data_IF_912773961367
#
_entry.id   IF_912773961367
#
_cell.length_a   1.000
_cell.length_b   1.000
_cell.length_c   1.000
_cell.angle_alpha   90.00
_cell.angle_beta   90.00
_cell.angle_gamma   90.00
#
_symmetry.space_group_name_H-M   'P 1'
#
loop_
_entity.id
_entity.type
_entity.pdbx_description
1 polymer ?
#
# COMPACT_ATOMS: atom_id res chain seq x y z
N UNK A 1 21.45 22.47 -14.17
CA UNK A 1 21.58 21.79 -12.73
C UNK A 1 20.14 20.48 -13.43
N UNK A 2 21.21 19.36 -13.33
CA UNK A 2 20.26 18.17 -13.42
C UNK A 2 18.83 17.73 -12.08
N UNK A 3 17.84 17.98 -12.59
CA UNK A 3 16.81 17.55 -11.56
C UNK A 3 16.88 15.70 -11.56
N UNK A 4 17.36 14.80 -10.71
CA UNK A 4 16.84 13.78 -10.79
C UNK A 4 15.26 13.64 -10.23
N UNK A 5 15.23 13.20 -11.12
CA UNK A 5 13.43 13.06 -11.28
C UNK A 5 13.61 10.85 -10.61
N UNK A 6 12.90 10.43 -9.31
CA UNK A 6 12.75 9.01 -9.03
C UNK A 6 11.28 8.94 -9.42
N UNK A 7 10.96 8.47 -10.30
CA UNK A 7 9.42 7.67 -10.86
C UNK A 7 8.89 6.56 -10.62
N UNK A 8 8.07 6.56 -9.70
CA UNK A 8 7.19 5.62 -9.44
C UNK A 8 5.72 5.32 -10.10
N UNK A 9 5.47 4.09 -10.85
CA UNK A 9 4.81 4.21 -11.92
C UNK A 9 3.49 3.14 -10.93
N UNK A 10 2.40 3.08 -10.67
CA UNK A 10 1.13 1.98 -10.29
C UNK A 10 0.09 2.25 -11.31
N UNK A 11 -0.33 0.85 -11.44
CA UNK A 11 -1.24 1.00 -11.85
C UNK A 11 -2.13 -0.64 -10.87
N UNK A 12 -3.24 -0.40 -10.91
CA UNK A 12 -3.94 -0.83 -9.66
C UNK A 12 -5.06 -1.72 -10.42
N UNK A 13 -4.61 -3.48 -10.13
CA UNK A 13 -5.80 -3.92 -10.62
C UNK A 13 -6.42 -4.18 -9.68
N UNK A 14 -7.79 -4.56 -9.43
CA UNK A 14 -9.11 -5.36 -9.04
C UNK A 14 -8.91 -5.61 -7.26
N UNK A 15 -9.36 -4.78 -6.52
CA UNK A 15 -10.21 -5.76 -5.25
C UNK A 15 -11.12 -6.75 -5.60
N UNK A 16 -10.71 -7.83 -4.58
CA UNK A 16 -11.47 -9.09 -5.17
C UNK A 16 -12.26 -9.57 -3.57
N UNK A 17 -13.38 -10.00 -3.82
CA UNK A 17 -14.08 -10.29 -2.24
C UNK A 17 -14.54 -11.68 -1.80
N UNK A 18 -14.28 -12.75 -1.16
CA UNK A 18 -14.97 -13.90 -1.27
C UNK A 18 -16.43 -13.82 -0.82
N UNK A 19 -17.44 -15.08 -1.04
CA UNK A 19 -18.56 -14.42 -0.85
C UNK A 19 -19.41 -14.60 0.21
N UNK A 20 -18.74 -14.30 1.50
CA UNK A 20 -18.95 -13.80 2.51
C UNK A 20 -19.08 -12.60 2.99
N UNK A 21 -19.02 -11.59 2.76
CA UNK A 21 -19.79 -10.25 2.56
C UNK A 21 -20.94 -9.79 2.61
N UNK A 22 -21.58 -9.03 3.39
CA UNK A 22 -22.79 -8.79 3.42
C UNK A 22 -23.52 -8.65 2.06
N UNK A 23 -24.63 -9.55 1.27
CA UNK A 23 -25.04 -9.47 0.01
C UNK A 23 -25.80 -8.63 -0.32
N UNK A 24 -26.07 -7.38 0.39
CA UNK A 24 -27.27 -6.08 -0.19
C UNK A 24 -27.08 -5.72 -1.35
N UNK A 25 -25.45 -5.59 -1.63
CA UNK A 25 -25.54 -4.25 -2.71
C UNK A 25 -24.84 -4.83 -3.89
N UNK A 26 -24.01 -6.18 -3.71
CA UNK A 26 -23.28 -6.81 -4.88
C UNK A 26 -23.74 -7.15 -5.96
N UNK A 27 -23.67 -6.89 -6.76
CA UNK A 27 -24.15 -7.09 -8.24
C UNK A 27 -23.75 -8.74 -8.54
N UNK A 28 -24.22 -9.58 -8.59
CA UNK A 28 -24.35 -10.85 -8.78
C UNK A 28 -23.95 -12.32 -9.85
N UNK A 29 -24.08 -10.72 -11.42
CA UNK A 29 -24.21 -10.94 -12.43
C UNK A 29 -22.98 -10.88 -13.06
N UNK A 30 -21.65 -10.14 -12.19
CA UNK A 30 -20.63 -9.80 -12.40
C UNK A 30 -19.56 -11.12 -12.77
N UNK A 31 -18.75 -11.42 -13.63
CA UNK A 31 -18.13 -12.65 -14.00
C UNK A 31 -17.12 -12.87 -13.28
N UNK A 32 -16.72 -14.06 -12.92
CA UNK A 32 -16.12 -14.66 -11.45
C UNK A 32 -14.86 -14.28 -11.79
N UNK A 33 -13.86 -13.89 -11.10
CA UNK A 33 -12.42 -13.70 -11.96
C UNK A 33 -11.53 -14.85 -10.92
N UNK A 34 -10.32 -14.34 -11.24
CA UNK A 34 -8.90 -15.86 -11.00
C UNK A 34 -9.81 -16.59 -9.83
N UNK A 35 -9.89 -17.35 -9.53
CA UNK A 35 -9.82 -18.28 -7.98
C UNK A 35 -10.67 -18.49 -7.20
N UNK A 36 -12.31 -17.58 -7.91
CA UNK A 36 -13.38 -17.43 -7.55
C UNK A 36 -13.92 -16.19 -6.72
N UNK A 37 -12.88 -15.08 -7.23
CA UNK A 37 -13.00 -13.77 -6.44
C UNK A 37 -13.70 -13.42 -7.47
N UNK A 38 -14.63 -12.01 -7.02
CA UNK A 38 -15.33 -11.19 -7.83
C UNK A 38 -15.00 -10.15 -8.10
N UNK A 39 -14.75 -9.55 -8.52
CA UNK A 39 -14.27 -7.87 -9.01
C UNK A 39 -15.58 -6.93 -8.11
N UNK A 40 -14.92 -6.04 -7.18
CA UNK A 40 -15.96 -5.15 -6.81
C UNK A 40 -15.62 -3.60 -6.67
N UNK A 41 -14.17 -3.85 -6.81
CA UNK A 41 -13.50 -2.05 -6.97
C UNK A 41 -12.22 -2.45 -7.76
N UNK A 42 -12.32 -1.50 -8.65
CA UNK A 42 -10.88 -0.75 -9.54
C UNK A 42 -10.62 0.58 -9.66
N UNK A 43 -9.35 0.21 -10.03
CA UNK A 43 -8.33 1.17 -10.46
C UNK A 43 -7.69 1.28 -11.51
N UNK A 44 -7.80 2.12 -12.52
CA UNK A 44 -7.08 1.84 -14.04
C UNK A 44 -6.36 2.23 -14.62
N UNK A 45 -6.54 3.83 -13.73
CA UNK A 45 -5.78 4.88 -14.32
C UNK A 45 -5.62 5.43 -15.51
N UNK A 46 -6.86 5.00 -16.51
CA UNK A 46 -7.42 5.50 -17.96
C UNK A 46 -7.81 6.50 -18.25
N UNK A 47 -7.06 7.47 -17.68
CA UNK A 47 -7.57 9.10 -17.48
C UNK A 47 -6.07 10.00 -17.62
N UNK A 48 -6.40 11.36 -17.56
CA UNK A 48 -5.40 12.47 -17.31
C UNK A 48 -5.28 13.07 -16.24
N UNK A 49 -4.98 13.57 -15.66
CA UNK A 49 -5.17 14.04 -14.31
C UNK A 49 -4.57 13.91 -13.06
N UNK A 50 -5.32 14.80 -11.79
CA UNK A 50 -4.65 14.26 -10.46
C UNK A 50 -5.60 12.56 -10.41
N UNK A 51 -5.02 12.26 -9.15
CA UNK A 51 -5.70 10.77 -8.89
C UNK A 51 -7.10 11.15 -8.68
N UNK A 52 -8.34 10.19 -9.12
CA UNK A 52 -9.41 10.30 -8.87
C UNK A 52 -10.13 10.71 -7.56
N UNK A 53 -10.08 11.84 -7.33
CA UNK A 53 -10.74 11.88 -5.57
C UNK A 53 -11.92 11.66 -5.37
N UNK A 54 -12.70 10.63 -6.08
CA UNK A 54 -13.55 9.71 -5.45
C UNK A 54 -12.79 8.50 -4.78
N UNK A 55 -11.90 8.50 -5.25
CA UNK A 55 -11.18 6.84 -5.18
C UNK A 55 -10.09 7.23 -4.43
N UNK A 56 -9.32 8.46 -4.32
CA UNK A 56 -8.03 8.88 -3.72
C UNK A 56 -7.94 10.23 -2.80
N UNK A 57 -7.63 10.28 -1.85
CA UNK A 57 -7.70 10.93 -0.78
C UNK A 57 -5.52 11.39 -0.31
N UNK A 58 -5.11 12.27 -0.80
CA UNK A 58 -4.08 12.71 0.03
C UNK A 58 -3.89 12.45 1.61
N UNK A 59 -2.80 12.02 1.86
CA UNK A 59 -2.49 12.17 3.38
C UNK A 59 -1.29 12.93 3.64
N UNK A 60 -1.38 14.03 4.13
CA UNK A 60 -0.20 15.07 5.01
C UNK A 60 -0.39 15.42 6.38
N UNK A 61 -0.90 14.43 6.99
CA UNK A 61 -1.31 14.76 8.59
C UNK A 61 0.14 14.40 9.52
N UNK A 62 0.71 13.16 8.97
CA UNK A 62 1.99 13.15 9.17
C UNK A 62 2.68 13.97 9.23
N UNK A 63 2.97 14.99 8.48
CA UNK A 63 4.08 15.61 7.51
C UNK A 63 5.11 16.45 9.09
N UNK A 64 3.93 16.88 10.33
CA UNK A 64 4.78 17.08 11.20
C UNK A 64 5.68 16.93 11.89
N UNK A 65 5.33 15.35 12.27
CA UNK A 65 5.85 14.10 12.35
C UNK A 65 6.81 13.26 12.10
N UNK A 66 7.65 14.04 10.27
CA UNK A 66 8.26 12.91 9.80
C UNK A 66 7.68 11.42 9.70
N UNK A 67 6.38 11.37 9.78
CA UNK A 67 5.84 9.94 10.06
C UNK A 67 6.14 8.75 10.81
N UNK A 68 6.89 9.17 11.69
CA UNK A 68 7.47 8.73 12.77
C UNK A 68 8.43 8.03 12.36
N UNK A 69 9.12 8.39 11.41
CA UNK A 69 10.07 7.58 10.80
C UNK A 69 11.47 8.14 10.36
N UNK A 70 11.44 9.71 10.79
CA UNK A 70 12.44 10.43 10.42
C UNK A 70 12.50 10.72 8.99
N UNK A 71 11.19 10.72 8.14
CA UNK A 71 11.20 10.99 6.65
C UNK A 71 11.87 12.07 6.51
N UNK A 72 12.34 12.05 5.21
CA UNK A 72 12.65 13.69 4.84
C UNK A 72 11.98 14.61 3.72
N UNK A 73 10.99 13.64 3.68
CA UNK A 73 10.16 14.47 2.22
C UNK A 73 8.99 14.84 3.14
N UNK A 74 8.12 16.09 2.35
CA UNK A 74 7.05 16.40 2.30
C UNK A 74 6.00 15.81 1.40
N UNK A 75 5.14 15.47 2.04
CA UNK A 75 4.09 15.01 1.25
C UNK A 75 2.93 15.96 1.04
N UNK A 76 2.58 16.09 -0.79
CA UNK A 76 1.95 17.63 -0.78
C UNK A 76 0.57 16.61 -1.27
N UNK A 77 -0.33 17.67 -1.66
CA UNK A 77 -1.61 17.59 -1.54
C UNK A 77 -1.88 18.41 -2.79
N UNK A 78 -2.28 17.63 -4.31
CA UNK A 78 -3.18 18.20 -5.20
C UNK A 78 -1.81 18.78 -6.21
N UNK A 79 -0.83 18.43 -5.89
CA UNK A 79 0.15 18.96 -6.81
C UNK A 79 0.82 18.10 -7.93
N UNK A 80 0.84 18.29 -9.28
CA UNK A 80 1.08 17.82 -10.61
C UNK A 80 2.08 17.05 -10.31
N UNK A 81 3.47 17.06 -9.93
CA UNK A 81 4.48 16.81 -9.94
C UNK A 81 5.18 15.96 -9.15
N UNK A 82 4.15 15.59 -7.83
CA UNK A 82 4.24 14.45 -6.74
C UNK A 82 3.38 13.75 -6.82
N UNK A 83 2.19 13.81 -7.71
CA UNK A 83 1.28 12.43 -8.10
C UNK A 83 0.24 13.06 -9.83
N UNK A 84 0.65 12.38 -10.45
CA UNK A 84 -0.16 12.62 -11.75
C UNK A 84 -0.41 10.88 -12.51
N UNK A 85 -1.65 11.09 -12.98
CA UNK A 85 -2.25 10.28 -13.92
C UNK A 85 -2.33 10.76 -15.51
N UNK A 86 -1.17 9.58 -16.48
CA UNK A 86 -0.90 9.53 -17.22
C UNK A 86 -0.36 8.72 -18.09
N UNK A 87 -1.06 8.27 -19.43
CA UNK A 87 -0.38 7.24 -20.11
C UNK A 87 -1.38 5.94 -19.70
N UNK A 88 -1.90 5.51 -18.64
CA UNK A 88 -2.45 4.29 -17.95
C UNK A 88 -2.07 3.59 -16.99
N UNK A 89 -1.12 4.73 -16.34
CA UNK A 89 -0.28 5.22 -15.01
C UNK A 89 -0.57 6.34 -14.00
N UNK A 90 -0.54 6.18 -12.34
CA UNK A 90 -0.08 6.74 -11.53
C UNK A 90 1.38 7.20 -11.50
N UNK A 91 1.19 7.68 -11.00
CA UNK A 91 3.08 8.60 -10.98
C UNK A 91 3.01 9.32 -9.50
N UNK A 92 4.00 8.21 -8.95
CA UNK A 92 4.61 8.97 -7.92
C UNK A 92 5.35 9.70 -7.82
N UNK A 93 6.17 10.72 -7.13
CA UNK A 93 7.20 11.63 -7.94
C UNK A 93 7.51 11.84 -6.16
N UNK A 94 9.03 11.80 -5.88
CA UNK A 94 9.79 12.22 -5.01
C UNK A 94 10.64 13.04 -5.68
N UNK A 95 10.82 14.62 -4.83
CA UNK A 95 11.54 16.00 -6.19
C UNK A 95 12.22 15.71 -4.55
N UNK A 96 13.99 15.89 -5.11
CA UNK A 96 14.66 16.74 -4.03
C UNK A 96 14.34 18.54 -4.20
N UNK A 97 13.63 18.85 -3.65
CA UNK A 97 13.45 20.37 -3.38
C UNK A 97 12.89 20.67 -2.29
N UNK A 98 13.94 22.10 -1.50
CA UNK A 98 13.05 22.17 -0.43
C UNK A 98 11.16 22.72 -0.58
N UNK A 99 10.82 22.23 0.70
CA UNK A 99 9.59 22.48 1.47
C UNK A 99 8.78 22.07 2.64
N UNK A 100 8.59 23.09 3.37
CA UNK A 100 7.93 22.86 4.52
C UNK A 100 9.15 22.47 5.66
N UNK A 101 10.17 22.68 5.18
CA UNK A 101 11.60 22.80 6.40
C UNK A 101 11.93 21.24 5.83
N UNK A 102 11.73 20.34 5.21
CA UNK A 102 11.83 19.20 4.40
C UNK A 102 12.74 19.57 2.99
N UNK A 103 13.63 18.37 2.93
CA UNK A 103 14.54 18.56 1.41
C UNK A 103 14.39 17.81 0.63
N UNK A 104 12.92 17.26 0.49
CA UNK A 104 12.25 16.19 -0.75
C UNK A 104 10.61 16.89 -0.48
N UNK A 105 10.34 16.35 -1.83
CA UNK A 105 8.71 16.72 -1.74
C UNK A 105 8.24 15.28 -2.29
N UNK A 106 7.42 14.53 -2.20
CA UNK A 106 6.93 13.05 -2.39
C UNK A 106 4.97 13.48 -2.18
N UNK A 107 4.51 12.38 -2.65
CA UNK A 107 2.65 12.09 -2.23
C UNK A 107 2.32 10.64 -1.37
N UNK A 108 1.49 10.87 -0.75
CA UNK A 108 1.14 9.80 -0.10
C UNK A 108 -0.77 9.83 -0.27
N UNK A 109 -0.65 8.44 -1.19
CA UNK A 109 -2.23 8.24 -1.34
C UNK A 109 -2.81 7.39 -0.54
N UNK A 110 -4.25 7.75 -0.13
CA UNK A 110 -4.93 6.49 0.57
C UNK A 110 -6.61 6.92 -0.10
N UNK A 111 -7.16 5.27 0.19
CA UNK A 111 -8.35 5.14 -0.31
C UNK A 111 -9.41 5.23 0.84
N UNK A 112 -9.08 5.59 2.41
CA UNK A 112 -9.70 6.08 3.26
C UNK A 112 -11.37 6.78 3.18
N UNK A 113 -11.92 5.85 4.02
CA UNK A 113 -13.67 6.66 3.37
C UNK A 113 -13.90 6.49 1.88
N UNK A 114 -12.98 5.99 1.00
CA UNK A 114 -13.50 6.07 -0.39
C UNK A 114 -13.58 4.26 -0.86
N UNK A 115 -12.87 3.58 0.12
CA UNK A 115 -12.61 1.76 -0.32
C UNK A 115 -11.74 1.88 1.40
N UNK A 116 -12.83 0.90 2.03
CA UNK A 116 -12.57 0.53 2.84
C UNK A 116 -12.97 -0.85 3.19
N UNK A 117 -12.06 -1.92 3.58
CA UNK A 117 -12.57 -3.47 2.90
C UNK A 117 -12.30 -4.35 4.44
N UNK A 118 -12.98 -5.31 4.54
CA UNK A 118 -13.03 -6.30 5.83
C UNK A 118 -12.38 -7.41 4.65
N UNK A 119 -11.16 -8.21 4.37
CA UNK A 119 -10.58 -9.50 3.91
C UNK A 119 -11.10 -9.18 2.27
N UNK A 120 -10.60 -9.92 1.62
CA UNK A 120 -10.59 -9.79 0.01
C UNK A 120 -9.35 -10.02 -0.34
N UNK A 121 -9.35 -10.48 -1.65
CA UNK A 121 -7.75 -10.64 -2.84
C UNK A 121 -7.63 -8.89 -3.33
N UNK A 122 -6.28 -8.35 -2.88
CA UNK A 122 -5.74 -6.97 -3.72
C UNK A 122 -4.78 -7.01 -4.77
N UNK A 123 -4.67 -7.00 -5.62
CA UNK A 123 -3.96 -6.63 -6.65
C UNK A 123 -3.22 -5.41 -7.26
N UNK A 124 -1.85 -4.90 -7.16
CA UNK A 124 -1.58 -3.84 -7.39
C UNK A 124 -0.73 -4.07 -8.08
N UNK A 125 -0.54 -3.71 -9.74
CA UNK A 125 0.47 -3.18 -10.35
C UNK A 125 1.49 -2.40 -10.42
N UNK A 126 2.94 -2.55 -9.65
CA UNK A 126 3.69 -1.26 -9.68
C UNK A 126 4.90 -1.86 -10.15
N UNK A 127 5.70 -0.85 -10.59
CA UNK A 127 7.27 -0.53 -10.92
C UNK A 127 7.32 -0.12 -9.72
N UNK A 128 8.71 -0.10 -9.10
CA UNK A 128 9.68 0.66 -8.21
C UNK A 128 10.88 1.92 -8.23
N UNK A 129 10.88 2.63 -7.66
CA UNK A 129 11.82 3.56 -8.20
C UNK A 129 13.20 3.01 -7.58
N UNK A 130 14.74 3.48 -8.71
CA UNK A 130 15.55 3.42 -7.78
C UNK A 130 15.99 4.06 -7.58
N UNK A 131 17.16 4.25 -6.34
CA UNK A 131 17.78 5.39 -5.64
C UNK A 131 18.20 4.82 -4.01
N UNK A 132 19.28 5.23 -3.72
CA UNK A 132 19.40 5.11 -2.72
C UNK A 132 18.90 6.43 -1.50
N UNK A 133 18.10 5.97 -0.38
CA UNK A 133 17.06 6.28 0.12
C UNK A 133 15.77 6.71 -0.16
N UNK A 134 15.34 5.87 -1.51
CA UNK A 134 13.55 5.66 -1.89
C UNK A 134 12.84 4.27 -1.27
N UNK A 135 12.10 4.77 -0.57
CA UNK A 135 11.54 3.68 0.16
C UNK A 135 9.81 3.59 -0.04
N UNK A 136 9.67 2.96 -1.34
CA UNK A 136 8.34 2.98 -1.66
C UNK A 136 7.43 2.03 -1.07
N UNK A 137 5.77 1.99 -0.96
CA UNK A 137 5.00 1.33 -0.36
C UNK A 137 3.84 1.36 -0.43
N UNK A 138 3.46 0.02 -0.88
CA UNK A 138 2.11 -0.24 -0.90
C UNK A 138 1.58 -1.24 0.77
N UNK A 139 0.63 -0.56 0.97
CA UNK A 139 0.56 -1.08 2.21
C UNK A 139 -1.29 -0.81 2.89
N UNK A 140 -1.65 -1.44 3.86
CA UNK A 140 -2.98 -0.92 4.56
C UNK A 140 -2.94 -0.74 5.84
N UNK A 141 -3.57 0.35 6.27
CA UNK A 141 -4.04 0.85 7.58
C UNK A 141 -5.43 0.43 8.25
N UNK A 142 -5.57 0.24 9.03
CA UNK A 142 -7.75 0.07 10.04
C UNK A 142 -8.00 1.33 9.92
N UNK A 143 -9.09 1.77 9.18
CA UNK A 143 -9.62 2.76 9.05
C UNK A 143 -10.06 3.66 10.17
N UNK A 144 -10.67 2.52 11.30
CA UNK A 144 -11.83 2.88 12.10
C UNK A 144 -11.06 3.14 13.58
N UNK A 145 -9.53 2.68 13.41
CA UNK A 145 -9.12 2.22 14.89
C UNK A 145 -9.38 1.59 15.64
N UNK A 146 -10.23 0.87 15.85
CA UNK A 146 -10.70 0.93 16.97
C UNK A 146 -10.39 -0.43 18.22
N UNK A 147 -9.36 -0.94 18.14
CA UNK A 147 -8.55 -1.32 19.43
C UNK A 147 -7.39 -0.17 19.67
N UNK A 148 -7.36 0.77 18.80
CA UNK A 148 -5.93 2.19 19.78
C UNK A 148 -5.12 2.60 18.48
N UNK A 149 -4.49 3.16 18.62
CA UNK A 149 -3.59 3.81 17.49
C UNK A 149 -2.20 2.55 17.73
N UNK A 150 -1.40 2.89 16.55
CA UNK A 150 -0.46 1.86 16.12
C UNK A 150 0.33 1.88 17.32
N UNK A 151 0.41 0.38 17.18
CA UNK A 151 0.30 -0.94 16.18
C UNK A 151 -0.91 -1.28 16.88
N UNK A 152 -1.73 -0.80 17.31
CA UNK A 152 -2.69 -2.07 18.25
C UNK A 152 -3.53 -2.08 17.12
N UNK A 153 -4.09 -1.19 16.29
CA UNK A 153 -5.23 -1.54 15.69
C UNK A 153 -4.49 -2.31 13.82
N UNK A 154 -3.76 -2.91 14.34
CA UNK A 154 -2.72 -3.39 13.22
C UNK A 154 -2.24 -2.71 11.88
N UNK A 155 -1.46 -2.78 10.79
CA UNK A 155 -0.64 -2.69 10.22
C UNK A 155 -0.13 -3.81 8.70
N UNK A 156 -0.64 -3.82 7.66
CA UNK A 156 -0.59 -5.08 6.53
C UNK A 156 0.77 -4.48 5.75
N UNK A 157 2.06 -4.56 5.16
CA UNK A 157 2.77 -4.14 4.18
C UNK A 157 2.92 -5.26 3.15
N UNK A 158 2.13 -4.79 1.65
CA UNK A 158 2.31 -6.02 1.28
C UNK A 158 3.00 -5.68 0.20
N UNK A 159 4.08 -4.52 0.25
CA UNK A 159 5.29 -4.54 -0.06
C UNK A 159 5.84 -3.44 0.58
N UNK A 160 7.36 -3.67 0.49
CA UNK A 160 8.05 -2.34 0.57
C UNK A 160 9.58 -2.61 -0.19
N UNK A 161 9.81 -1.82 -0.59
CA UNK A 161 11.39 -1.94 -1.18
C UNK A 161 12.31 -0.44 -0.69
N UNK A 162 13.37 -0.47 -0.21
CA UNK A 162 14.03 -0.44 -0.12
C UNK A 162 15.54 0.21 -0.71
N UNK A 163 15.97 1.40 -1.50
CA UNK A 163 16.79 1.56 -2.12
C UNK A 163 18.34 1.50 -1.99
N UNK A 164 18.90 1.16 -0.94
CA UNK A 164 19.98 0.17 -0.55
C UNK A 164 19.78 -1.17 -0.96
N UNK A 165 18.72 -1.57 -0.65
CA UNK A 165 18.75 -2.69 -1.26
C UNK A 165 17.51 -3.10 -2.59
N UNK A 166 17.69 -2.70 -3.36
CA UNK A 166 16.79 -2.46 -4.42
C UNK A 166 16.19 -3.53 -5.19
N UNK A 167 16.43 -5.14 -4.98
CA UNK A 167 16.15 -5.95 -5.84
C UNK A 167 15.59 -6.87 -4.98
N UNK A 168 15.30 -6.59 -3.58
CA UNK A 168 14.57 -7.12 -2.43
C UNK A 168 12.95 -6.64 -1.97
N UNK A 169 12.01 -7.28 -2.62
CA UNK A 169 10.89 -7.05 -1.79
C UNK A 169 10.73 -7.33 -0.36
N UNK A 170 9.75 -6.43 0.87
CA UNK A 170 9.66 -6.70 2.34
C UNK A 170 8.04 -7.19 2.18
N UNK A 171 7.51 -8.12 2.61
CA UNK A 171 6.13 -7.97 3.53
C UNK A 171 6.14 -8.06 5.15
N UNK A 172 5.44 -7.07 5.67
CA UNK A 172 5.38 -7.46 7.19
C UNK A 172 3.83 -7.36 7.60
N UNK A 173 3.64 -7.79 8.87
CA UNK A 173 2.49 -7.62 9.73
C UNK A 173 2.93 -7.13 11.17
N UNK A 174 2.41 -5.80 11.22
CA UNK A 174 2.19 -5.40 12.87
C UNK A 174 1.72 -4.45 13.27
N UNK A 175 1.46 -5.62 14.75
CA UNK A 175 0.14 -5.55 15.70
C UNK A 175 1.06 -5.07 17.14
N UNK A 176 0.01 -5.89 18.12
CA UNK A 176 0.38 -4.77 19.50
C UNK A 176 1.66 -5.77 19.73
N UNK A 177 1.53 -6.93 19.53
CA UNK A 177 2.41 -8.15 19.77
C UNK A 177 3.24 -7.94 19.49
N UNK A 178 3.36 -7.44 18.11
CA UNK A 178 4.63 -8.02 16.34
C UNK A 178 4.59 -6.27 16.10
N UNK A 179 5.77 -5.84 16.24
CA UNK A 179 6.02 -4.71 15.71
C UNK A 179 7.03 -4.26 15.53
N UNK A 180 8.11 -3.34 15.00
CA UNK A 180 9.11 -2.88 14.65
C UNK A 180 9.60 -1.98 16.05
N UNK A 181 9.10 -1.53 16.40
CA UNK A 181 9.61 -0.85 17.80
C UNK A 181 10.05 -1.60 18.93
N UNK A 182 9.46 -2.87 19.17
CA UNK A 182 9.62 -3.53 20.16
C UNK A 182 10.63 -4.87 19.68
N UNK A 183 11.46 -4.93 18.09
CA UNK A 183 12.34 -5.68 17.53
C UNK A 183 11.25 -7.32 17.25
N UNK A 184 9.83 -6.93 17.48
CA UNK A 184 8.88 -8.52 17.39
C UNK A 184 7.94 -8.49 15.95
N UNK A 185 8.01 -7.89 14.88
CA UNK A 185 7.63 -7.71 13.87
C UNK A 185 7.70 -8.68 13.11
N UNK A 186 6.70 -9.37 12.10
CA UNK A 186 6.56 -10.86 11.36
C UNK A 186 6.75 -10.13 10.02
N UNK A 187 8.24 -10.76 9.00
CA UNK A 187 8.28 -10.22 7.53
C UNK A 187 8.90 -11.73 7.17
N UNK A 188 8.93 -11.29 5.87
CA UNK A 188 9.27 -11.95 5.29
C UNK A 188 9.58 -11.39 3.65
N UNK A 189 11.08 -11.94 2.86
CA UNK A 189 11.59 -11.14 1.90
C UNK A 189 11.67 -11.79 0.62
N UNK A 190 11.20 -11.36 -0.48
CA UNK A 190 11.57 -12.15 -1.69
C UNK A 190 12.50 -11.31 -2.92
N UNK A 191 13.05 -12.05 -3.81
CA UNK A 191 13.88 -11.53 -4.31
C UNK A 191 13.26 -10.85 -5.59
N UNK A 192 13.20 -9.77 -6.18
CA UNK A 192 12.67 -8.90 -7.57
C UNK A 192 13.70 -8.41 -8.16
N UNK A 193 14.44 -9.01 -8.74
CA UNK A 193 15.71 -8.35 -9.46
C UNK A 193 15.18 -7.34 -10.32
N UNK A 194 14.34 -6.96 -10.91
CA UNK A 194 14.10 -6.25 -11.91
C UNK A 194 12.53 -4.99 -11.58
N UNK A 195 12.50 -5.05 -10.36
CA UNK A 195 10.81 -4.39 -9.70
C UNK A 195 11.22 -2.98 -10.10
N UNK A 196 12.41 -2.39 -10.62
CA UNK A 196 12.28 -1.11 -11.35
C UNK A 196 12.63 -1.15 -12.72
N UNK A 197 12.54 -2.06 -12.96
CA UNK A 197 12.74 -2.01 -15.08
C UNK A 197 11.07 -2.39 -15.16
N UNK A 198 10.53 -3.62 -14.63
CA UNK A 198 9.64 -4.01 -15.19
C UNK A 198 8.12 -3.74 -14.20
N UNK A 199 7.12 -3.77 -14.77
CA UNK A 199 5.80 -4.11 -13.42
C UNK A 199 5.39 -5.74 -13.53
N UNK A 200 5.37 -5.51 -11.77
CA UNK A 200 5.40 -6.78 -11.24
C UNK A 200 3.89 -6.32 -10.50
N UNK A 201 3.14 -7.71 -10.35
CA UNK A 201 1.74 -7.51 -9.28
C UNK A 201 2.45 -8.13 -7.94
N UNK A 202 1.82 -7.09 -7.12
CA UNK A 202 1.81 -7.39 -5.59
C UNK A 202 0.75 -7.65 -5.06
N UNK A 203 0.38 -8.58 -4.04
CA UNK A 203 -1.08 -8.79 -3.93
C UNK A 203 -1.00 -9.70 -2.28
N UNK A 204 -2.23 -9.05 -1.71
CA UNK A 204 -2.56 -9.79 -0.52
C UNK A 204 -3.97 -10.36 -0.87
N UNK A 205 -3.80 -11.90 0.09
CA UNK A 205 -4.91 -12.31 0.05
C UNK A 205 -5.53 -12.61 1.56
N UNK A 206 -6.35 -11.86 1.83
CA UNK A 206 -6.65 -11.83 3.42
C UNK A 206 -7.81 -12.24 3.88
N UNK A 207 -8.31 -13.42 4.50
CA UNK A 207 -9.50 -14.03 5.19
C UNK A 207 -9.47 -13.46 6.83
N UNK A 208 -10.55 -14.48 7.23
CA UNK A 208 -10.76 -14.25 8.72
C UNK A 208 -9.41 -15.07 10.02
N UNK A 209 -8.61 -16.15 8.92
CA UNK A 209 -7.89 -16.74 9.47
C UNK A 209 -6.40 -16.39 9.22
N UNK A 210 -6.16 -15.69 8.42
CA UNK A 210 -4.77 -15.49 8.09
C UNK A 210 -5.10 -14.51 6.69
N UNK A 211 -4.07 -14.43 6.50
CA UNK A 211 -3.58 -13.59 5.03
C UNK A 211 -2.14 -13.89 4.35
N UNK A 212 -1.71 -13.45 2.93
CA UNK A 212 -0.78 -14.24 2.13
C UNK A 212 -0.58 -12.81 1.39
N UNK A 213 0.56 -12.69 1.35
CA UNK A 213 1.21 -11.74 0.51
C UNK A 213 2.22 -12.53 -0.62
N UNK A 214 1.79 -11.88 -2.22
CA UNK A 214 2.45 -12.55 -3.45
C UNK A 214 3.13 -11.12 -4.22
N UNK A 215 4.15 -12.13 -4.98
CA UNK A 215 4.71 -10.82 -6.03
C UNK A 215 4.41 -12.14 -6.92
N UNK A 216 4.04 -11.69 -8.18
CA UNK A 216 3.89 -12.27 -9.30
C UNK A 216 2.97 -14.06 -9.12
N UNK A 217 2.42 -14.20 -8.30
CA UNK A 217 1.30 -15.31 -7.93
C UNK A 217 2.70 -16.13 -6.83
N UNK A 218 3.76 -15.83 -6.64
CA UNK A 218 4.76 -16.22 -6.04
C UNK A 218 4.42 -16.31 -4.22
N UNK A 219 4.05 -16.91 -3.84
CA UNK A 219 3.68 -16.60 -2.19
C UNK A 219 4.97 -16.94 -1.55
N UNK A 220 5.06 -15.66 -0.70
CA UNK A 220 6.32 -15.36 0.35
C UNK A 220 6.42 -14.89 1.54
N UNK A 221 5.03 -14.48 1.65
CA UNK A 221 4.68 -14.48 3.13
C UNK A 221 2.50 -14.91 3.72
N UNK A 222 3.24 -15.17 5.08
CA UNK A 222 1.72 -15.70 5.21
C UNK A 222 1.66 -15.08 6.80
N UNK A 223 0.57 -14.61 7.31
CA UNK A 223 0.51 -14.19 8.69
C UNK A 223 -0.72 -15.39 9.41
N UNK A 224 -0.76 -15.76 9.94
CA UNK A 224 -2.15 -16.86 10.65
C UNK A 224 -2.93 -15.76 12.09
N UNK A 225 -3.99 -15.77 12.48
CA UNK A 225 -4.21 -15.81 13.75
C UNK A 225 -4.64 -16.81 14.84
N UNK A 226 -3.54 -16.45 15.50
CA UNK A 226 -3.32 -17.27 16.75
C UNK A 226 -4.16 -17.68 17.20
N UNK A 227 -5.79 -16.98 17.34
CA UNK A 227 -6.59 -16.91 18.15
C UNK A 227 -6.65 -16.71 19.53
N UNK A 228 -5.52 -15.88 19.63
CA UNK A 228 -4.87 -14.82 21.31
C UNK A 228 -5.59 -14.16 21.55
N UNK A 229 -6.00 -13.10 20.38
CA UNK A 229 -6.68 -11.61 20.43
C UNK A 229 -6.33 -10.66 19.88
N UNK A 230 -6.64 -9.59 19.66
CA UNK A 230 -6.22 -8.25 18.96
C UNK A 230 -5.29 -8.00 18.74
N UNK A 231 -4.52 -8.28 20.02
CA UNK A 231 -2.87 -8.12 19.91
C UNK A 231 -1.77 -8.92 19.14
N UNK A 232 -2.88 -9.81 18.91
CA UNK A 232 -2.05 -10.41 17.43
C UNK A 232 -2.89 -10.38 16.36
N UNK A 233 -4.13 -10.65 15.79
CA UNK A 233 -5.06 -10.34 14.96
C UNK A 233 -5.88 -9.39 14.89
N UNK A 234 -5.33 -8.23 14.70
CA UNK A 234 -6.22 -6.93 14.91
C UNK A 234 -6.73 -7.18 13.08
N UNK A 235 -6.84 -8.06 12.25
CA UNK A 235 -7.32 -7.83 11.36
C UNK A 235 -9.04 -8.41 10.77
N UNK A 236 -9.05 -8.37 11.91
CA UNK A 236 -10.56 -8.21 11.85
C UNK A 236 -11.57 -6.87 11.73
N UNK A 237 -11.36 -6.11 10.80
CA UNK A 237 -11.49 -4.52 11.14
C UNK A 237 -10.98 -4.34 9.67
N UNK A 238 -12.01 -3.21 9.13
CA UNK A 238 -11.81 -2.52 7.99
C UNK A 238 -10.55 -1.99 8.05
N UNK A 239 -9.67 -2.29 6.50
CA UNK A 239 -8.30 -1.49 6.37
C UNK A 239 -8.82 -1.14 4.80
N UNK A 240 -7.83 -0.20 4.79
CA UNK A 240 -7.93 1.20 3.63
C UNK A 240 -6.12 1.01 3.43
N UNK A 241 -5.93 1.03 1.82
CA UNK A 241 -4.91 1.06 1.32
C UNK A 241 -4.11 2.77 1.37
N UNK A 242 -2.58 2.47 0.78
CA UNK A 242 -2.14 3.56 0.83
C UNK A 242 -0.84 3.66 0.36
N UNK A 243 -0.41 4.48 -0.47
CA UNK A 243 0.28 3.99 -1.63
C UNK A 243 1.61 5.39 -1.65
N UNK A 244 2.39 5.46 -1.16
CA UNK A 244 3.83 6.33 -1.05
C UNK A 244 4.77 6.06 -1.36
N UNK A 245 5.68 7.60 -1.77
CA UNK A 245 7.05 7.17 -1.84
C UNK A 245 7.90 7.70 -0.90
N UNK A 246 8.34 7.43 0.03
CA UNK A 246 9.12 7.65 1.29
C UNK A 246 10.55 8.02 0.78
N UNK A 247 11.56 9.10 1.23
CA UNK A 247 13.13 9.33 1.57
C UNK A 247 13.38 9.35 3.35
#
# INVERSE_FOLDING_TARGET
MSRSFLLFGFILYSVFLSSLANASDIDLSAPMDKGGWKLIWSEEFDYTGFPDSTKWSYDTEGNVYQWGNNEAQYYTSGRKENAWVSDGVLRITALKEPMEGRSYTSARLITKGKGDWLYGRFEIRAKLPTGRGTWPAIWMLPTDWEYGDWPKSGEIDIMENVGYDPDTIVGSSHTEKYNHAIGTQKNAKIACPDCYKAFHVYALEWEEDEYRLYVDDQLYFTFKNEGTGYEVWPYDKRFHILLNLAI
#
